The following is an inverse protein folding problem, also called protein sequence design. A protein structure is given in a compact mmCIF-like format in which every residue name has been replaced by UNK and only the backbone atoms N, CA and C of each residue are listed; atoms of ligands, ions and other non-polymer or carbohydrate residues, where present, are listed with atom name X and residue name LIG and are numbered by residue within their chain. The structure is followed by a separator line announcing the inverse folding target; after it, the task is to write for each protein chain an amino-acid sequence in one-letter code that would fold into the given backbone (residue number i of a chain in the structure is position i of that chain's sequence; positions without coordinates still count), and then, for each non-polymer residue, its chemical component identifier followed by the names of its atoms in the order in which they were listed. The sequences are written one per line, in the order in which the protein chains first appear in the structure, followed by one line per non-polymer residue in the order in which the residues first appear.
data_IF_871251128704
#
_entry.id   IF_871251128704
#
_cell.length_a   1.000
_cell.length_b   1.000
_cell.length_c   1.000
_cell.angle_alpha   90.00
_cell.angle_beta   90.00
_cell.angle_gamma   90.00
#
_symmetry.space_group_name_H-M   'P 1'
#
loop_
_entity.id
_entity.type
_entity.pdbx_description
1 polymer ?
#
# COMPACT_ATOMS: atom_id res chain seq x y z
N UNK A 1 -16.97 11.94 -18.22
CA UNK A 1 -17.39 13.12 -18.05
C UNK A 1 -18.97 12.61 -16.82
N UNK A 2 -19.58 11.50 -17.00
CA UNK A 2 -20.50 11.37 -16.17
C UNK A 2 -20.15 10.66 -14.81
N UNK A 3 -18.77 9.94 -14.51
CA UNK A 3 -18.09 9.72 -13.51
C UNK A 3 -17.75 11.19 -12.30
N UNK A 4 -17.23 12.39 -13.45
CA UNK A 4 -16.50 13.16 -12.74
C UNK A 4 -17.47 14.01 -12.46
N UNK A 5 -18.85 14.64 -12.77
CA UNK A 5 -19.73 15.23 -12.81
C UNK A 5 -20.22 14.30 -11.32
N UNK A 6 -20.72 13.31 -10.81
CA UNK A 6 -21.27 12.63 -9.71
C UNK A 6 -19.88 12.42 -8.96
N UNK A 7 -18.56 12.97 -9.01
CA UNK A 7 -18.18 12.93 -8.10
C UNK A 7 -17.60 14.26 -7.55
N UNK A 8 -18.10 15.59 -8.56
CA UNK A 8 -17.71 16.98 -8.31
C UNK A 8 -19.08 17.74 -7.50
N UNK A 9 -20.19 17.41 -8.21
CA UNK A 9 -21.54 17.60 -7.74
C UNK A 9 -22.52 16.84 -6.87
N UNK A 10 -22.34 17.42 -5.77
CA UNK A 10 -23.31 16.72 -4.81
C UNK A 10 -24.81 16.35 -5.12
N UNK A 11 -25.55 17.05 -6.05
CA UNK A 11 -26.44 16.98 -5.97
C UNK A 11 -26.58 15.95 -6.85
N UNK A 12 -25.92 15.56 -7.70
CA UNK A 12 -26.12 14.42 -9.23
C UNK A 12 -25.57 13.55 -8.64
N UNK A 13 -24.39 13.51 -7.28
CA UNK A 13 -24.32 12.66 -6.64
C UNK A 13 -25.37 11.77 -5.98
N UNK A 14 -25.76 12.64 -4.80
CA UNK A 14 -26.98 11.98 -3.90
C UNK A 14 -28.40 11.77 -4.71
N UNK A 15 -28.52 12.30 -5.92
CA UNK A 15 -29.59 12.21 -7.14
C UNK A 15 -29.29 10.34 -7.62
N UNK A 16 -27.41 9.99 -8.02
CA UNK A 16 -27.18 9.06 -8.24
C UNK A 16 -27.35 8.16 -7.53
N UNK A 17 -26.98 8.54 -6.05
CA UNK A 17 -27.19 7.05 -5.27
C UNK A 17 -28.64 6.83 -4.37
N UNK A 18 -29.59 7.96 -4.24
CA UNK A 18 -30.66 7.27 -4.67
C UNK A 18 -31.64 5.97 -5.60
N UNK A 19 -31.20 6.08 -6.56
CA UNK A 19 -30.96 4.85 -7.63
C UNK A 19 -30.94 4.29 -7.10
N UNK A 20 -29.94 3.71 -6.22
CA UNK A 20 -28.99 1.99 -5.89
C UNK A 20 -29.97 1.69 -4.27
N UNK A 21 -29.68 2.71 -3.57
CA UNK A 21 -29.91 2.16 -2.22
C UNK A 21 -29.38 3.64 -0.69
N UNK A 22 -30.68 3.06 0.07
CA UNK A 22 -29.95 3.86 1.04
C UNK A 22 -28.73 4.14 1.65
N UNK A 23 -27.93 2.90 1.91
CA UNK A 23 -26.56 2.62 2.44
C UNK A 23 -24.92 2.68 1.36
N UNK A 24 -25.94 2.96 0.28
CA UNK A 24 -24.86 2.99 -0.97
C UNK A 24 -24.15 4.19 -1.29
N UNK A 25 -22.48 4.07 -1.02
CA UNK A 25 -21.21 5.30 -0.68
C UNK A 25 -20.81 5.29 -2.15
N UNK A 26 -20.54 6.48 -2.67
CA UNK A 26 -19.67 6.37 -3.99
C UNK A 26 -18.32 6.43 -2.68
N UNK A 27 -17.22 5.87 -3.50
CA UNK A 27 -15.94 6.40 -2.58
C UNK A 27 -15.14 6.85 -4.06
N UNK A 28 -14.19 7.63 -3.55
CA UNK A 28 -13.61 8.36 -4.72
C UNK A 28 -12.55 7.32 -4.70
N UNK A 29 -11.97 8.02 -6.32
CA UNK A 29 -10.88 7.47 -6.71
C UNK A 29 -9.43 7.72 -5.93
N UNK A 30 -8.87 6.65 -5.35
CA UNK A 30 -7.79 7.63 -4.43
C UNK A 30 -6.70 6.85 -5.03
N UNK A 31 -5.72 8.04 -5.15
CA UNK A 31 -4.08 7.59 -5.38
C UNK A 31 -2.80 7.55 -4.44
N UNK A 32 -2.25 6.12 -4.20
CA UNK A 32 -1.58 6.37 -3.19
C UNK A 32 -0.59 6.84 -3.56
N UNK A 33 0.56 7.31 -2.52
CA UNK A 33 1.89 7.55 -2.73
C UNK A 33 2.74 7.09 -1.74
N UNK A 34 3.79 6.44 -1.99
CA UNK A 34 4.51 6.30 -0.66
C UNK A 34 5.29 7.38 -0.23
N UNK A 35 5.79 8.29 1.01
CA UNK A 35 6.67 9.13 1.22
C UNK A 35 7.65 8.09 1.89
N UNK A 36 8.67 7.99 1.76
CA UNK A 36 10.04 7.77 2.09
C UNK A 36 10.58 8.81 3.51
N UNK A 37 10.93 7.24 4.44
CA UNK A 37 11.89 7.89 5.38
C UNK A 37 11.32 9.13 6.55
N UNK A 38 9.99 9.39 6.72
CA UNK A 38 9.22 9.96 7.79
C UNK A 38 9.27 9.46 8.99
N UNK A 39 9.63 10.35 9.94
CA UNK A 39 9.94 10.37 11.29
C UNK A 39 9.23 9.72 11.71
N UNK A 40 9.19 9.06 13.09
CA UNK A 40 8.28 7.88 13.51
C UNK A 40 7.59 8.66 14.30
N UNK A 41 7.69 10.04 14.74
CA UNK A 41 7.03 10.75 15.52
C UNK A 41 5.74 11.86 14.80
N UNK A 42 5.45 11.18 13.88
CA UNK A 42 4.55 11.14 13.04
C UNK A 42 3.34 10.39 13.01
N UNK A 43 2.10 11.00 13.44
CA UNK A 43 0.98 9.78 14.11
C UNK A 43 0.16 10.30 12.69
N UNK A 44 -0.40 9.01 12.01
CA UNK A 44 -0.79 8.92 10.57
C UNK A 44 -2.24 8.73 11.03
N UNK A 45 -2.43 8.60 12.61
CA UNK A 45 -4.17 8.42 12.86
C UNK A 45 -4.37 9.87 13.62
N UNK A 46 -3.88 10.66 14.11
CA UNK A 46 -3.76 11.71 14.34
C UNK A 46 -4.43 12.96 13.40
N UNK A 47 -5.78 13.93 13.26
CA UNK A 47 -6.31 14.56 12.37
C UNK A 47 -5.49 15.99 12.16
N UNK A 48 -4.86 16.30 13.61
CA UNK A 48 -3.77 17.19 13.57
C UNK A 48 -3.02 16.85 12.32
N UNK A 49 -2.14 16.05 13.05
CA UNK A 49 -0.78 16.07 11.86
C UNK A 49 -1.04 16.15 10.26
N UNK A 50 -1.96 14.99 10.05
CA UNK A 50 -2.96 15.02 8.61
C UNK A 50 -3.27 16.68 8.20
N UNK A 51 -3.56 17.66 8.95
CA UNK A 51 -3.61 18.75 8.70
C UNK A 51 -2.95 19.68 8.68
N UNK A 52 -1.54 19.61 9.47
CA UNK A 52 -0.30 20.02 9.45
C UNK A 52 0.73 20.09 8.34
N UNK A 53 0.25 18.53 7.58
CA UNK A 53 0.54 17.82 6.31
C UNK A 53 0.49 18.87 5.46
N UNK A 54 -1.32 18.58 4.97
CA UNK A 54 -1.38 19.25 3.99
C UNK A 54 -1.60 20.26 3.80
N UNK A 55 -1.37 21.41 5.23
CA UNK A 55 -0.86 23.19 5.34
C UNK A 55 0.25 23.42 4.67
N UNK A 56 1.31 22.33 5.01
CA UNK A 56 2.72 22.49 4.92
C UNK A 56 2.96 21.84 3.51
N UNK A 57 2.16 21.52 2.73
CA UNK A 57 2.64 21.09 1.19
C UNK A 57 1.28 21.66 0.77
N UNK A 58 0.95 23.07 1.17
CA UNK A 58 -0.20 23.62 -0.03
C UNK A 58 -1.60 22.83 -0.38
N UNK A 59 -1.93 21.37 0.14
CA UNK A 59 -2.74 19.98 -0.29
C UNK A 59 -3.94 20.95 0.26
N UNK A 60 -5.11 21.04 -0.31
CA UNK A 60 -6.67 21.63 0.36
C UNK A 60 -6.78 20.69 1.38
N UNK A 61 -7.57 20.96 2.55
CA UNK A 61 -7.99 20.28 3.64
C UNK A 61 -8.81 19.55 3.43
N UNK A 62 -8.43 18.03 3.42
CA UNK A 62 -9.08 16.94 3.24
C UNK A 62 -9.04 16.09 2.14
N UNK A 63 -8.36 16.40 1.52
CA UNK A 63 -7.38 15.74 -0.05
C UNK A 63 -6.51 14.48 0.56
N UNK A 64 -6.07 14.43 1.78
CA UNK A 64 -5.15 13.29 2.24
C UNK A 64 -6.45 12.60 3.00
N UNK A 65 -7.53 11.49 3.14
CA UNK A 65 -7.96 10.80 2.92
C UNK A 65 -7.54 9.81 3.69
N UNK A 66 -6.21 9.11 3.55
CA UNK A 66 -6.15 8.13 4.79
C UNK A 66 -4.78 8.30 4.60
N UNK A 67 -3.71 7.98 5.74
CA UNK A 67 -2.07 7.75 6.11
C UNK A 67 -2.25 6.80 7.10
N UNK A 68 -1.20 5.65 6.42
CA UNK A 68 -0.74 4.64 7.79
C UNK A 68 0.53 4.12 7.06
N UNK A 69 1.39 3.84 8.25
CA UNK A 69 2.93 2.85 8.26
C UNK A 69 2.41 1.49 6.98
N UNK A 70 4.20 1.61 6.22
CA UNK A 70 3.97 0.02 5.56
C UNK A 70 4.53 -0.37 6.45
N UNK A 71 5.25 -0.15 7.60
CA UNK A 71 6.09 -1.63 8.33
C UNK A 71 5.11 -1.29 10.02
N UNK A 72 4.20 -1.84 10.00
CA UNK A 72 3.86 -1.71 11.61
C UNK A 72 4.69 -1.58 12.41
N UNK A 73 4.22 -0.56 13.69
CA UNK A 73 4.75 -0.03 14.84
C UNK A 73 5.13 -0.78 15.47
N UNK A 74 4.24 -1.99 16.06
CA UNK A 74 4.56 -3.27 16.87
C UNK A 74 6.26 -3.77 16.21
N UNK A 75 6.83 -3.95 14.63
CA UNK A 75 7.56 -4.89 14.14
C UNK A 75 8.69 -4.05 13.71
N UNK A 76 8.87 -2.41 14.30
CA UNK A 76 10.03 -1.63 13.97
C UNK A 76 11.32 -2.29 14.81
N UNK A 77 12.09 -2.17 14.54
CA UNK A 77 13.55 -2.01 15.56
C UNK A 77 13.76 -1.06 16.52
N UNK A 78 14.26 -1.48 17.82
CA UNK A 78 14.14 -0.74 18.91
C UNK A 78 14.43 1.10 18.56
N UNK A 79 15.72 0.38 17.26
CA UNK A 79 16.55 2.14 17.33
C UNK A 79 15.87 2.64 16.19
N UNK A 80 14.78 2.27 15.55
CA UNK A 80 14.08 2.50 13.98
C UNK A 80 13.56 4.07 14.42
N UNK A 81 14.21 4.86 13.72
CA UNK A 81 13.82 6.50 13.62
C UNK A 81 12.89 7.14 12.84
N UNK A 82 12.76 6.48 11.87
CA UNK A 82 11.70 6.27 10.50
C UNK A 82 11.23 5.02 9.24
N UNK A 83 10.50 5.74 8.83
CA UNK A 83 9.34 4.53 8.72
C UNK A 83 9.00 4.88 6.68
N UNK A 84 8.28 4.32 6.24
CA UNK A 84 7.91 4.63 5.00
C UNK A 84 5.83 4.43 5.09
N UNK A 85 5.60 5.96 4.69
CA UNK A 85 4.31 6.11 5.07
C UNK A 85 3.45 5.77 3.39
N UNK A 86 2.43 5.34 3.56
CA UNK A 86 1.41 5.47 2.93
C UNK A 86 0.61 6.25 2.97
N UNK A 87 0.18 7.52 2.03
CA UNK A 87 -0.77 8.40 1.70
C UNK A 87 -1.84 7.81 0.89
N UNK A 88 -3.20 7.69 0.69
CA UNK A 88 -3.97 8.01 -0.07
C UNK A 88 -4.57 9.10 -0.56
N UNK A 89 -4.45 9.90 -1.44
CA UNK A 89 -4.54 11.01 -2.10
C UNK A 89 -5.86 11.05 -2.63
N UNK A 90 -6.74 12.01 -2.68
CA UNK A 90 -8.18 12.03 -3.76
C UNK A 90 -8.08 12.89 -4.84
N UNK A 91 -7.09 13.93 -4.91
CA UNK A 91 -6.41 14.69 -6.39
C UNK A 91 -5.55 13.88 -7.12
N UNK A 92 -5.44 13.09 -8.07
CA UNK A 92 -4.15 12.73 -9.02
C UNK A 92 -2.97 14.25 -9.02
N UNK A 93 -3.50 15.26 -8.95
CA UNK A 93 -2.66 16.35 -9.40
C UNK A 93 -1.69 16.82 -8.08
N UNK A 94 -2.22 16.38 -6.93
CA UNK A 94 -1.89 16.56 -5.81
C UNK A 94 -0.38 15.96 -5.80
N UNK A 95 -1.18 14.43 -5.44
CA UNK A 95 -0.19 13.01 -5.54
C UNK A 95 0.75 13.62 -6.65
N UNK A 96 1.11 14.05 -8.10
CA UNK A 96 1.61 14.15 -9.03
C UNK A 96 3.05 15.23 -8.55
N UNK A 97 2.39 16.20 -8.16
CA UNK A 97 3.14 17.20 -7.90
C UNK A 97 3.68 16.66 -5.75
N UNK A 98 3.79 15.74 -5.38
CA UNK A 98 4.10 15.33 -4.29
C UNK A 98 5.26 14.39 -4.82
N UNK A 99 4.82 13.27 -5.76
CA UNK A 99 5.43 12.35 -6.20
C UNK A 99 7.16 13.37 -7.23
N UNK A 100 6.62 14.87 -7.56
CA UNK A 100 7.61 15.42 -8.34
C UNK A 100 8.41 16.08 -7.34
N UNK A 101 7.84 16.89 -6.58
CA UNK A 101 8.21 17.61 -5.81
C UNK A 101 9.16 17.39 -4.10
N UNK A 102 8.44 15.99 -4.06
CA UNK A 102 8.34 15.48 -2.22
C UNK A 102 7.19 15.90 -1.62
N UNK A 103 7.57 15.68 -0.56
CA UNK A 103 6.60 16.40 0.42
C UNK A 103 7.42 16.38 2.04
N UNK A 104 6.66 17.98 2.47
CA UNK A 104 7.26 18.07 4.24
C UNK A 104 6.39 17.74 4.85
N UNK A 105 6.99 16.97 6.33
CA UNK A 105 6.94 16.64 7.14
C UNK A 105 7.17 17.01 7.92
N UNK A 106 6.63 17.17 8.90
CA UNK A 106 7.89 18.14 10.18
C UNK A 106 8.67 18.60 9.94
N UNK A 107 8.79 19.98 9.32
CA UNK A 107 9.39 20.75 8.35
C UNK A 107 10.92 19.81 7.95
N UNK A 108 10.67 18.39 7.25
CA UNK A 108 11.78 17.84 6.23
C UNK A 108 10.98 17.49 5.50
N UNK A 109 12.00 17.85 4.19
CA UNK A 109 11.07 17.94 2.81
C UNK A 109 11.91 16.28 2.74
N UNK A 110 10.56 15.39 2.28
CA UNK A 110 10.92 13.84 1.83
C UNK A 110 10.82 13.43 0.67
N UNK A 111 10.98 12.35 -0.34
CA UNK A 111 11.14 11.84 -1.75
C UNK A 111 10.01 10.87 -1.55
N UNK A 112 8.92 11.66 -2.92
CA UNK A 112 7.60 10.53 -2.59
C UNK A 112 7.45 9.55 -4.00
N UNK A 113 6.69 9.13 -4.25
CA UNK A 113 6.62 7.56 -5.12
C UNK A 113 5.57 7.34 -5.27
N UNK A 114 4.69 6.79 -6.63
CA UNK A 114 3.54 6.12 -6.58
C UNK A 114 3.78 4.75 -5.82
N UNK A 115 2.80 4.66 -5.37
CA UNK A 115 2.45 3.31 -4.95
C UNK A 115 1.55 2.00 -6.14
N UNK A 116 3.03 1.17 -6.46
CA UNK A 116 3.00 0.57 -7.72
C UNK A 116 1.93 -0.83 -7.31
N UNK A 117 1.21 -1.04 -8.00
CA UNK A 117 0.31 -2.54 -7.51
C UNK A 117 1.28 -3.87 -8.03
N UNK A 118 1.53 -4.65 -6.56
CA UNK A 118 2.26 -5.74 -6.62
C UNK A 118 1.03 -6.96 -6.82
N UNK A 119 1.68 -8.11 -7.19
CA UNK A 119 0.91 -9.40 -6.93
C UNK A 119 0.65 -9.74 -5.79
N UNK A 120 -1.06 -10.13 -5.69
CA UNK A 120 -1.40 -10.63 -4.68
C UNK A 120 -0.72 -11.93 -4.41
N UNK A 121 -0.61 -12.26 -3.10
CA UNK A 121 -0.74 -13.69 -2.17
C UNK A 121 -1.37 -13.51 -1.20
N UNK A 122 -1.64 -14.88 -1.74
CA UNK A 122 -2.53 -15.97 -0.42
C UNK A 122 -1.55 -16.06 1.10
N UNK A 123 -2.12 -15.40 2.18
CA UNK A 123 -1.93 -14.82 3.44
C UNK A 123 -1.83 -16.63 4.25
N UNK A 124 -2.92 -17.46 3.40
CA UNK A 124 -2.86 -18.78 4.11
C UNK A 124 -1.26 -20.19 3.48
N UNK A 125 -1.28 -19.83 2.22
CA UNK A 125 -0.34 -20.75 1.70
C UNK A 125 1.10 -19.76 0.63
N UNK A 126 0.73 -18.07 1.23
CA UNK A 126 1.97 -17.49 0.53
C UNK A 126 2.69 -17.91 -0.89
N UNK A 127 1.62 -18.74 -1.79
CA UNK A 127 1.68 -18.53 -3.55
C UNK A 127 1.55 -17.10 -3.81
N UNK A 128 2.37 -16.25 -4.45
CA UNK A 128 2.34 -15.41 -5.47
C UNK A 128 1.58 -15.97 -6.75
N UNK A 129 0.21 -14.69 -7.26
CA UNK A 129 -0.07 -14.77 -8.25
C UNK A 129 -1.40 -16.18 -8.94
N UNK A 130 -1.68 -16.52 -7.74
CA UNK A 130 -2.85 -17.57 -8.06
C UNK A 130 -4.61 -17.64 -8.47
N UNK A 131 -3.92 -16.54 -7.79
CA UNK A 131 -5.96 -15.64 -7.83
C UNK A 131 -6.42 -15.99 -6.95
N UNK A 132 -6.09 -17.02 -5.49
CA UNK A 132 -7.05 -16.86 -4.62
C UNK A 132 -6.62 -16.05 -2.73
N UNK A 133 -7.63 -15.59 -2.31
CA UNK A 133 -7.31 -15.84 -1.33
C UNK A 133 -7.26 -16.26 0.31
N UNK A 134 -6.66 -16.12 1.65
CA UNK A 134 -6.65 -16.84 2.13
C UNK A 134 -8.05 -17.48 2.32
N UNK A 135 -9.40 -17.23 2.50
CA UNK A 135 -10.71 -17.39 2.60
C UNK A 135 -10.54 -19.15 1.64
N UNK A 136 -10.38 -18.81 0.21
CA UNK A 136 -10.61 -19.79 -0.77
C UNK A 136 -9.36 -20.67 -0.53
N UNK A 137 -8.21 -20.63 0.35
CA UNK A 137 -7.43 -21.55 0.65
C UNK A 137 -7.40 -22.73 0.18
N UNK A 138 -6.89 -23.94 -0.94
CA UNK A 138 -6.82 -24.83 -1.06
C UNK A 138 -6.09 -25.53 -0.30
N UNK A 139 -4.84 -25.21 0.37
CA UNK A 139 -4.07 -25.88 1.12
C UNK A 139 -5.14 -25.57 2.33
N UNK A 140 -4.64 -27.39 2.88
CA UNK A 140 -5.58 -27.45 4.40
C UNK A 140 -4.77 -26.66 5.56
N UNK A 141 -3.18 -26.98 5.78
CA UNK A 141 -2.36 -26.09 6.38
C UNK A 141 -1.49 -24.82 6.36
N UNK A 142 -1.63 -23.76 7.09
CA UNK A 142 -1.10 -22.52 6.94
C UNK A 142 0.59 -22.35 6.79
N UNK A 143 1.17 -22.22 5.98
CA UNK A 143 2.50 -21.82 5.64
C UNK A 143 3.01 -20.88 5.78
N UNK A 144 4.48 -20.79 6.84
CA UNK A 144 4.86 -19.91 7.24
C UNK A 144 5.75 -18.95 5.95
N UNK A 145 5.03 -17.52 6.05
CA UNK A 145 5.74 -17.22 4.90
C UNK A 145 7.38 -16.53 4.92
N UNK A 146 7.93 -16.98 6.27
CA UNK A 146 9.66 -16.83 6.41
C UNK A 146 10.46 -18.07 6.35
N UNK A 147 9.91 -19.13 6.68
CA UNK A 147 10.51 -20.61 6.95
C UNK A 147 10.03 -21.37 6.03
N UNK A 148 8.39 -21.30 5.22
CA UNK A 148 7.84 -22.38 4.71
C UNK A 148 7.24 -23.51 5.48
N UNK A 149 7.57 -23.68 6.52
CA UNK A 149 7.13 -24.63 7.36
C UNK A 149 5.87 -24.45 7.95
N UNK A 150 4.98 -25.05 8.29
CA UNK A 150 3.34 -25.29 9.06
C UNK A 150 3.22 -24.49 9.76
N UNK A 151 3.36 -23.47 10.49
CA UNK A 151 2.59 -22.49 11.59
C UNK A 151 2.64 -21.19 10.68
N UNK A 152 1.96 -20.46 12.06
CA UNK A 152 1.47 -18.46 11.65
C UNK A 152 3.11 -17.79 11.05
N UNK A 153 2.83 -17.31 10.48
CA UNK A 153 4.26 -16.19 10.27
C UNK A 153 4.68 -15.78 11.33
N UNK A 154 3.71 -15.36 12.67
CA UNK A 154 3.94 -14.23 13.84
C UNK A 154 4.13 -15.40 14.69
N UNK A 155 4.46 -16.65 14.86
CA UNK A 155 4.83 -17.88 15.92
C UNK A 155 6.43 -18.37 14.96
N UNK A 156 6.98 -17.70 13.98
CA UNK A 156 7.73 -17.91 13.55
C UNK A 156 9.52 -17.97 14.33
N UNK A 157 10.30 -19.33 15.14
CA UNK A 157 11.12 -18.52 15.37
C UNK A 157 12.51 -18.04 14.74
N UNK A 158 12.08 -18.41 13.28
CA UNK A 158 13.52 -18.23 12.15
C UNK A 158 13.86 -16.81 12.68
N UNK A 159 14.90 -16.09 13.40
CA UNK A 159 15.14 -14.90 12.96
C UNK A 159 16.24 -14.71 11.73
N UNK A 160 17.45 -15.28 11.56
CA UNK A 160 18.07 -15.20 10.69
C UNK A 160 17.73 -15.37 8.99
N UNK A 161 18.97 -14.70 8.57
CA UNK A 161 18.45 -14.91 6.66
C UNK A 161 18.81 -16.08 6.70
N UNK A 162 19.52 -17.14 6.78
CA UNK A 162 19.73 -18.25 6.16
C UNK A 162 18.79 -18.98 5.98
N UNK A 163 18.39 -19.56 7.08
CA UNK A 163 17.71 -19.94 8.15
C UNK A 163 15.88 -19.71 6.67
N UNK A 164 15.62 -18.39 6.69
CA UNK A 164 14.47 -17.79 5.93
C UNK A 164 14.25 -19.21 3.99
N UNK A 165 13.36 -19.02 3.99
CA UNK A 165 12.68 -20.30 2.81
C UNK A 165 11.52 -19.62 1.90
N UNK A 166 12.01 -19.46 0.97
CA UNK A 166 10.89 -18.89 -0.02
C UNK A 166 9.93 -20.19 -1.01
N UNK A 167 8.63 -20.40 -0.47
CA UNK A 167 7.68 -21.29 -1.02
C UNK A 167 7.17 -20.85 -2.46
N UNK A 168 7.76 -19.98 -3.32
CA UNK A 168 7.48 -19.65 -4.32
C UNK A 168 8.65 -20.27 -5.33
N UNK A 169 10.29 -19.63 -4.92
CA UNK A 169 11.33 -20.29 -5.89
C UNK A 169 11.94 -21.62 -5.24
N UNK A 170 11.25 -21.85 -4.25
CA UNK A 170 11.62 -22.76 -3.55
C UNK A 170 13.49 -22.75 -2.75
N UNK A 171 13.97 -21.70 -2.62
CA UNK A 171 14.84 -21.71 -2.48
C UNK A 171 15.64 -21.06 -0.52
N UNK A 172 17.03 -21.52 -0.33
CA UNK A 172 17.08 -20.56 1.24
C UNK A 172 17.26 -19.32 0.82
N UNK A 173 17.49 -18.62 2.18
CA UNK A 173 18.46 -17.35 2.11
C UNK A 173 17.33 -16.66 1.91
N UNK A 174 16.13 -16.24 1.69
CA UNK A 174 15.23 -15.55 1.74
C UNK A 174 13.92 -15.77 2.21
N UNK A 175 12.81 -15.05 2.07
CA UNK A 175 11.56 -15.32 2.91
C UNK A 175 10.47 -15.13 1.63
N UNK A 176 9.32 -15.74 1.31
CA UNK A 176 7.92 -15.40 0.46
C UNK A 176 7.66 -14.09 0.06
N UNK A 177 8.18 -13.25 1.11
CA UNK A 177 7.75 -11.51 1.18
C UNK A 177 9.07 -10.90 0.52
N UNK A 178 9.96 -11.50 0.28
CA UNK A 178 10.91 -11.13 -0.11
C UNK A 178 10.84 -10.39 -1.89
N UNK A 179 10.97 -9.27 -1.99
CA UNK A 179 10.73 -8.28 -3.33
C UNK A 179 12.22 -8.44 -4.15
N UNK A 180 13.45 -9.08 -4.43
CA UNK A 180 14.09 -9.83 -4.72
C UNK A 180 14.26 -11.35 -5.11
N UNK A 181 12.65 -12.03 -4.31
CA UNK A 181 13.05 -13.34 -4.71
C UNK A 181 12.44 -13.43 -6.61
N UNK A 182 13.23 -14.30 -7.55
CA UNK A 182 13.21 -14.07 -8.48
C UNK A 182 11.66 -14.80 -9.19
N UNK A 183 10.82 -15.45 -8.21
CA UNK A 183 9.81 -15.75 -9.15
C UNK A 183 8.32 -14.69 -8.48
N UNK A 184 8.65 -13.70 -7.48
CA UNK A 184 7.81 -12.25 -7.90
C UNK A 184 8.33 -11.48 -8.51
N UNK A 185 9.29 -11.25 -8.99
CA UNK A 185 9.66 -10.19 -10.05
C UNK A 185 9.40 -11.11 -11.17
N UNK A 186 8.78 -12.03 -11.90
CA UNK A 186 9.17 -12.66 -12.79
C UNK A 186 7.45 -12.68 -12.86
N UNK A 187 6.20 -12.79 -11.82
CA UNK A 187 5.01 -12.63 -11.28
C UNK A 187 4.67 -10.98 -11.66
N UNK A 188 5.27 -10.28 -11.06
CA UNK A 188 5.71 -8.55 -10.82
C UNK A 188 5.23 -7.95 -12.73
N UNK A 189 6.46 -8.54 -13.17
CA UNK A 189 6.48 -8.61 -14.90
C UNK A 189 5.40 -8.04 -15.59
N UNK A 190 5.10 -9.97 -15.04
CA UNK A 190 3.84 -10.04 -15.93
C UNK A 190 2.49 -9.20 -15.47
N UNK A 191 2.67 -8.66 -14.23
CA UNK A 191 1.48 -7.72 -13.72
C UNK A 191 1.58 -6.87 -14.62
N UNK A 192 3.07 -6.06 -14.06
CA UNK A 192 3.02 -4.43 -15.13
C UNK A 192 2.58 -4.20 -16.25
N UNK A 193 2.93 -5.55 -17.39
CA UNK A 193 2.53 -5.41 -18.39
C UNK A 193 0.92 -5.10 -18.74
N UNK A 194 0.35 -5.76 -17.55
CA UNK A 194 -1.32 -5.76 -18.09
C UNK A 194 -1.37 -4.58 -16.97
N UNK A 195 -0.62 -3.88 -16.58
CA UNK A 195 -1.22 -3.00 -15.36
C UNK A 195 -0.97 -1.38 -16.13
N UNK A 196 -1.01 -0.72 -17.11
CA UNK A 196 -0.89 0.36 -18.02
C UNK A 196 -0.50 1.75 -16.36
N UNK A 197 -1.02 1.68 -15.38
CA UNK A 197 -0.82 2.54 -14.24
C UNK A 197 0.55 2.39 -13.82
N UNK A 198 1.11 1.21 -13.80
CA UNK A 198 2.71 0.50 -13.30
C UNK A 198 3.08 1.19 -14.25
N UNK A 199 3.16 1.57 -15.24
CA UNK A 199 4.12 1.86 -16.41
C UNK A 199 4.97 3.50 -16.09
N UNK A 200 3.63 4.23 -15.81
CA UNK A 200 4.29 5.51 -15.34
C UNK A 200 4.35 5.72 -14.07
N UNK A 201 5.46 6.81 -14.24
CA UNK A 201 5.79 7.51 -12.87
C UNK A 201 4.74 8.48 -12.41
N UNK A 202 4.15 8.56 -12.89
CA UNK A 202 3.27 9.96 -12.71
C UNK A 202 0.95 8.94 -12.59
N UNK A 203 0.70 9.64 -11.73
CA UNK A 203 -0.79 8.93 -12.28
C UNK A 203 -1.51 9.72 -13.42
N UNK A 204 -2.33 9.34 -14.45
CA UNK A 204 -2.61 10.00 -15.23
C UNK A 204 -3.58 11.00 -14.94
#
# INVERSE_FOLDING_TARGET
EAAQLIQNDEDAKQAFMNLYSAQAIVRPRLYPIIVERVPISFNPESNSNIRELEDGNSIENGEVQRARWIKPPARREPNQRAAHLILLISNPRTANRMIRDGARIHQTLLWCRKLLKEPSRCLKCHKIGTGHFASDCPEEEEKCGTCGANHRTRNCPVTDKQSRYCVNCKTKGHAAWDRGCPAFVAQYDKLASKVPDNQYKYYP
#
